data_IF_542178826251
#
_entry.id   IF_542178826251
#
_cell.length_a   1.000
_cell.length_b   1.000
_cell.length_c   1.000
_cell.angle_alpha   90.00
_cell.angle_beta   90.00
_cell.angle_gamma   90.00
#
_symmetry.space_group_name_H-M   'P 1'
#
loop_
_entity.id
_entity.type
_entity.pdbx_description
1 polymer ?
#
# COMPACT_ATOMS: atom_id res chain seq x y z
N UNK A 1 -3.02 5.54 -20.06
CA UNK A 1 -3.22 4.87 -18.76
C UNK A 1 -2.20 3.32 -18.68
N UNK A 2 -1.61 2.91 -17.61
CA UNK A 2 -0.64 2.05 -17.92
C UNK A 2 -1.92 0.33 -17.92
N UNK A 3 -2.76 0.23 -17.64
CA UNK A 3 -3.87 -0.44 -18.88
C UNK A 3 -3.81 -1.06 -20.13
N UNK A 4 -3.71 0.79 -20.70
CA UNK A 4 -3.74 0.66 -22.71
C UNK A 4 -2.57 -0.03 -22.74
N UNK A 5 -1.84 0.01 -21.90
CA UNK A 5 -0.40 -0.30 -22.40
C UNK A 5 -0.35 -1.99 -22.79
N UNK A 6 -1.00 -2.38 -22.01
CA UNK A 6 -0.89 -4.00 -21.85
C UNK A 6 -2.44 -4.35 -22.30
N UNK A 7 -3.38 -3.83 -23.05
CA UNK A 7 -4.39 -4.10 -23.40
C UNK A 7 -3.92 -4.72 -24.64
N UNK A 8 -5.18 -5.69 -25.02
CA UNK A 8 -4.89 -6.48 -26.32
C UNK A 8 -4.63 -5.88 -27.22
N UNK A 9 -5.07 -4.91 -27.58
CA UNK A 9 -5.35 -3.50 -28.85
C UNK A 9 -3.24 -2.65 -28.02
N UNK A 10 -3.03 -3.06 -27.17
CA UNK A 10 -1.91 -2.23 -26.37
C UNK A 10 -0.43 -2.06 -27.92
N UNK A 11 -0.16 -0.78 -26.80
CA UNK A 11 1.47 -1.04 -28.32
C UNK A 11 2.56 -2.92 -27.28
N UNK A 12 2.40 -3.09 -26.33
CA UNK A 12 3.28 -4.25 -25.76
C UNK A 12 2.60 -5.45 -27.01
N UNK A 13 1.42 -5.81 -26.68
CA UNK A 13 1.11 -7.10 -27.44
C UNK A 13 1.09 -7.04 -28.88
N UNK A 14 0.98 -5.88 -29.21
CA UNK A 14 1.38 -5.25 -30.62
C UNK A 14 2.45 -5.73 -31.44
N UNK A 15 3.08 -5.13 -30.55
CA UNK A 15 4.81 -5.42 -30.71
C UNK A 15 5.20 -6.83 -30.48
N UNK A 16 4.72 -7.54 -29.49
CA UNK A 16 5.44 -8.55 -29.58
C UNK A 16 4.16 -9.44 -30.92
N UNK A 17 3.33 -9.72 -30.94
CA UNK A 17 2.66 -10.04 -32.27
C UNK A 17 3.39 -9.99 -33.95
N UNK A 18 3.87 -8.34 -34.03
CA UNK A 18 4.71 -7.95 -34.82
C UNK A 18 6.50 -8.36 -35.64
N UNK A 19 6.69 -8.99 -33.90
CA UNK A 19 8.23 -9.27 -33.98
C UNK A 19 8.08 -10.70 -33.77
N UNK A 20 6.95 -11.32 -33.45
CA UNK A 20 6.93 -13.34 -33.04
C UNK A 20 6.09 -13.75 -34.25
N UNK A 21 6.05 -12.59 -35.23
CA UNK A 21 4.42 -13.06 -36.30
C UNK A 21 3.02 -13.94 -35.82
N UNK A 22 2.92 -13.72 -34.29
CA UNK A 22 2.34 -14.61 -33.56
C UNK A 22 0.48 -13.91 -34.08
N UNK A 23 -0.81 -15.04 -34.19
CA UNK A 23 -2.07 -14.07 -34.13
C UNK A 23 -2.58 -14.49 -32.59
N UNK A 24 -3.87 -14.17 -33.09
CA UNK A 24 -4.64 -14.32 -31.73
C UNK A 24 -4.57 -15.66 -31.17
N UNK A 25 -4.23 -16.27 -30.07
CA UNK A 25 -4.16 -17.33 -29.50
C UNK A 25 -3.19 -18.31 -29.82
N UNK A 26 -2.23 -17.86 -30.58
CA UNK A 26 -1.07 -18.35 -30.53
C UNK A 26 -0.07 -18.23 -29.36
N UNK A 27 -0.35 -17.43 -28.43
CA UNK A 27 0.11 -17.44 -27.02
C UNK A 27 -0.23 -17.03 -25.81
N UNK A 28 0.17 -17.26 -24.71
CA UNK A 28 -0.56 -17.38 -23.48
C UNK A 28 0.14 -15.68 -22.81
N UNK A 29 -1.33 -14.56 -23.03
CA UNK A 29 -1.18 -13.80 -22.24
C UNK A 29 -2.45 -13.29 -21.60
N UNK A 30 -1.87 -13.40 -20.03
CA UNK A 30 -3.33 -13.05 -19.32
C UNK A 30 -4.00 -12.05 -18.98
N UNK A 31 -5.49 -12.03 -18.95
CA UNK A 31 -6.11 -11.16 -19.30
C UNK A 31 -5.95 -10.06 -18.19
N UNK A 32 -5.99 -8.58 -18.90
CA UNK A 32 -5.36 -7.88 -17.98
C UNK A 32 -6.63 -6.81 -17.16
N UNK A 33 -7.67 -7.54 -17.46
CA UNK A 33 -9.23 -7.22 -16.81
C UNK A 33 -9.68 -8.51 -16.13
N UNK A 34 -8.93 -8.43 -15.01
CA UNK A 34 -9.13 -9.90 -13.60
C UNK A 34 -8.89 -8.78 -12.92
N UNK A 35 -9.35 -10.11 -11.88
CA UNK A 35 -8.71 -9.92 -10.38
C UNK A 35 -6.96 -9.66 -10.50
N UNK A 36 -6.57 -10.74 -11.06
CA UNK A 36 -5.24 -10.12 -10.95
C UNK A 36 -4.71 -9.05 -11.44
N UNK A 37 -5.09 -8.78 -12.73
CA UNK A 37 -5.06 -7.12 -13.36
C UNK A 37 -4.87 -6.27 -12.34
N UNK A 38 -5.98 -6.24 -11.74
CA UNK A 38 -6.60 -5.00 -10.88
C UNK A 38 -5.44 -4.93 -9.82
N UNK A 39 -5.07 -6.39 -9.35
CA UNK A 39 -4.25 -5.74 -7.92
C UNK A 39 -2.98 -5.53 -8.61
N UNK A 40 -2.32 -5.82 -9.47
CA UNK A 40 -1.19 -5.49 -9.82
C UNK A 40 -1.22 -4.05 -9.92
N UNK A 41 -2.50 -3.22 -11.00
CA UNK A 41 -3.00 -1.91 -11.17
C UNK A 41 -2.71 -1.07 -9.49
N UNK A 42 -3.47 -1.32 -8.71
CA UNK A 42 -3.45 -1.07 -7.11
C UNK A 42 -2.13 -0.47 -6.37
N UNK A 43 -1.16 -1.94 -6.85
CA UNK A 43 0.32 -2.20 -5.93
C UNK A 43 0.88 -1.30 -7.00
N UNK A 44 1.03 -1.16 -7.97
CA UNK A 44 1.42 -0.50 -9.05
C UNK A 44 1.43 1.31 -8.53
N UNK A 45 -0.05 1.62 -8.33
CA UNK A 45 -0.28 3.27 -7.98
C UNK A 45 -0.45 3.47 -6.79
N UNK A 46 -0.76 2.59 -5.74
CA UNK A 46 -0.48 3.08 -4.39
C UNK A 46 -0.03 2.19 -3.58
N UNK A 47 1.83 1.81 -4.30
CA UNK A 47 3.14 1.52 -3.51
C UNK A 47 3.40 2.97 -2.86
N UNK A 48 3.49 4.31 -3.24
CA UNK A 48 4.39 5.48 -3.37
C UNK A 48 3.81 5.72 -1.40
N UNK A 49 2.49 5.21 -1.44
CA UNK A 49 2.20 5.77 0.04
C UNK A 49 2.91 4.84 1.28
N UNK A 50 2.85 3.83 0.91
CA UNK A 50 4.08 2.75 2.08
C UNK A 50 5.37 2.92 1.37
N UNK A 51 5.93 3.24 0.24
CA UNK A 51 7.07 3.76 0.10
C UNK A 51 7.58 4.96 0.93
N UNK A 52 6.48 6.20 0.75
CA UNK A 52 7.03 7.38 1.75
C UNK A 52 7.51 6.78 2.52
N UNK A 53 6.12 6.90 3.24
CA UNK A 53 6.33 6.58 4.96
C UNK A 53 7.18 5.49 5.46
N UNK A 54 7.12 4.69 4.74
CA UNK A 54 8.55 3.71 5.71
C UNK A 54 9.69 4.19 5.04
N UNK A 55 9.97 4.84 3.91
CA UNK A 55 11.23 5.84 3.90
C UNK A 55 11.66 6.73 4.89
N UNK A 56 10.76 7.65 4.73
CA UNK A 56 10.39 8.91 6.19
C UNK A 56 11.34 8.23 7.26
N UNK A 57 10.48 6.91 7.55
CA UNK A 57 10.90 6.27 8.67
C UNK A 57 12.40 5.41 8.84
N UNK A 58 12.65 5.00 8.07
CA UNK A 58 13.98 4.85 8.05
C UNK A 58 15.01 5.76 8.32
N UNK A 59 14.48 7.03 7.57
CA UNK A 59 15.83 7.71 7.36
C UNK A 59 16.22 8.70 8.49
N UNK A 60 15.02 8.87 9.58
CA UNK A 60 14.43 9.58 10.63
C UNK A 60 15.20 8.48 12.02
N UNK A 61 15.67 6.85 11.74
CA UNK A 61 16.18 6.25 12.49
C UNK A 61 17.50 7.04 12.71
N UNK A 62 17.77 6.81 14.49
CA UNK A 62 19.55 7.67 14.70
C UNK A 62 20.62 6.70 14.36
N UNK A 63 21.61 7.18 13.93
CA UNK A 63 22.52 6.23 13.58
C UNK A 63 23.01 5.57 14.85
N UNK A 64 22.70 5.80 15.54
CA UNK A 64 23.61 5.50 16.95
C UNK A 64 22.76 3.83 17.40
N UNK A 65 21.70 4.01 17.40
CA UNK A 65 20.40 2.49 16.73
C UNK A 65 21.33 1.51 16.04
N UNK A 66 21.63 1.80 14.73
CA UNK A 66 22.09 0.97 13.90
C UNK A 66 23.47 0.61 14.33
N UNK A 67 24.49 1.55 14.76
CA UNK A 67 25.94 1.65 15.22
C UNK A 67 25.61 1.16 16.65
N UNK A 68 25.09 0.51 17.74
CA UNK A 68 25.47 0.31 18.74
C UNK A 68 24.97 -1.51 18.25
N UNK A 69 24.05 -2.15 17.32
CA UNK A 69 23.28 -2.95 17.11
C UNK A 69 24.70 -3.84 16.00
N UNK A 70 25.42 -2.71 15.52
CA UNK A 70 26.81 -3.20 14.80
C UNK A 70 28.18 -3.63 15.85
N UNK A 71 27.75 -3.06 16.74
CA UNK A 71 28.51 -3.11 17.66
C UNK A 71 28.25 -4.53 18.67
N UNK A 72 27.27 -5.15 18.42
CA UNK A 72 27.22 -6.37 19.26
C UNK A 72 27.08 -7.63 18.55
N UNK A 73 27.77 -7.09 17.25
CA UNK A 73 28.48 -8.19 16.02
C UNK A 73 27.39 -8.90 15.25
N UNK A 74 26.39 -8.41 15.70
CA UNK A 74 25.05 -8.62 14.58
C UNK A 74 24.97 -8.09 12.99
N UNK A 75 25.38 -8.96 12.04
CA UNK A 75 24.93 -8.95 10.43
C UNK A 75 24.29 -8.16 10.13
N UNK A 76 24.56 -7.66 9.44
CA UNK A 76 23.49 -6.27 8.70
C UNK A 76 22.07 -6.91 8.76
N UNK A 77 21.48 -8.03 8.18
CA UNK A 77 20.46 -8.53 7.69
C UNK A 77 19.85 -8.76 9.03
N UNK A 78 20.74 -9.00 10.11
CA UNK A 78 19.95 -9.75 11.34
C UNK A 78 19.63 -8.25 11.94
N UNK A 79 20.74 -7.24 11.81
CA UNK A 79 20.40 -5.51 12.25
C UNK A 79 18.93 -5.16 11.34
N UNK A 80 19.28 -5.24 10.42
CA UNK A 80 17.61 -4.72 9.58
C UNK A 80 16.70 -5.60 10.10
N UNK A 81 16.01 -6.88 10.53
CA UNK A 81 14.82 -7.23 10.81
C UNK A 81 14.67 -6.86 12.03
N UNK A 82 15.80 -7.82 12.88
CA UNK A 82 15.61 -7.18 14.14
C UNK A 82 15.42 -5.96 15.33
N UNK A 83 16.11 -4.88 14.60
CA UNK A 83 16.27 -3.54 14.80
C UNK A 83 15.58 -2.42 13.89
N UNK A 84 16.18 -2.69 12.58
CA UNK A 84 15.56 -1.36 12.10
C UNK A 84 13.67 -1.60 11.49
N UNK A 85 13.67 -2.67 11.08
CA UNK A 85 12.40 -3.01 10.60
C UNK A 85 10.93 -2.87 11.81
N UNK A 86 11.35 -3.06 13.07
CA UNK A 86 10.28 -3.24 13.94
C UNK A 86 10.27 -1.80 14.32
N UNK A 87 10.88 -0.86 14.46
CA UNK A 87 11.22 0.53 14.83
C UNK A 87 10.25 1.28 13.77
N UNK A 88 10.06 0.53 12.13
CA UNK A 88 9.49 1.16 11.18
C UNK A 88 8.09 0.88 10.99
N UNK A 89 7.97 -0.08 11.72
CA UNK A 89 6.20 -1.19 11.88
C UNK A 89 4.94 0.13 11.73
N UNK A 90 5.14 1.00 12.88
CA UNK A 90 4.10 2.20 13.35
C UNK A 90 3.78 2.64 11.55
N UNK A 91 5.21 3.30 10.57
CA UNK A 91 4.93 3.81 9.68
C UNK A 91 4.46 3.12 8.11
N UNK A 92 5.34 1.89 8.41
CA UNK A 92 4.64 1.22 7.36
C UNK A 92 3.24 0.37 7.87
N UNK A 93 2.58 0.29 8.87
CA UNK A 93 1.22 -0.03 8.98
C UNK A 93 0.06 1.52 8.80
N UNK A 94 0.71 2.77 9.28
CA UNK A 94 0.01 3.68 8.39
C UNK A 94 -0.09 3.80 7.32
N UNK A 95 1.04 3.36 6.41
CA UNK A 95 0.96 3.15 4.67
C UNK A 95 0.25 2.60 4.28
N UNK A 96 -0.34 1.08 4.73
CA UNK A 96 -1.04 0.26 4.61
C UNK A 96 -2.43 0.59 4.93
N UNK A 97 -2.54 1.36 6.25
CA UNK A 97 -3.99 1.46 6.46
C UNK A 97 -4.58 2.15 5.31
N UNK A 98 -3.71 3.59 5.13
CA UNK A 98 -3.90 4.71 3.65
C UNK A 98 -4.26 3.88 2.51
N UNK A 99 -3.87 2.93 1.90
CA UNK A 99 -4.22 1.91 0.79
C UNK A 99 -5.01 1.22 0.64
N UNK A 100 -5.25 0.26 2.04
CA UNK A 100 -6.60 -0.15 2.41
C UNK A 100 -7.58 0.63 2.02
N UNK A 101 -7.97 1.59 2.80
CA UNK A 101 -8.99 3.10 2.47
C UNK A 101 -8.96 3.59 1.13
N UNK A 102 -8.38 3.80 0.62
CA UNK A 102 -7.73 4.08 -0.86
C UNK A 102 -8.77 3.15 -1.67
N UNK A 103 -8.34 1.73 -1.32
CA UNK A 103 -8.44 0.48 -1.88
C UNK A 103 -10.44 0.16 -2.19
N UNK A 104 -11.05 -0.29 -0.47
CA UNK A 104 -11.81 0.27 -0.06
C UNK A 104 -12.56 0.98 -0.61
N UNK A 105 -12.65 2.27 -0.61
CA UNK A 105 -13.50 2.78 -1.87
C UNK A 105 -13.15 3.29 -2.74
N UNK A 106 -12.59 2.79 -3.49
CA UNK A 106 -12.71 2.69 -4.97
C UNK A 106 -13.93 2.10 -5.68
N UNK A 107 -14.23 2.84 -6.57
CA UNK A 107 -15.11 2.56 -7.58
C UNK A 107 -14.33 2.06 -9.20
N UNK A 108 -14.10 2.84 -9.55
CA UNK A 108 -13.47 3.15 -11.43
C UNK A 108 -12.66 2.56 -11.57
N UNK A 109 -11.67 1.93 -10.89
CA UNK A 109 -10.33 1.02 -11.08
C UNK A 109 -11.25 -0.25 -11.64
N UNK A 110 -12.01 -0.65 -9.91
CA UNK A 110 -12.60 -2.76 -9.85
C UNK A 110 -13.84 -2.58 -10.93
N UNK A 111 -14.26 -1.10 -11.42
CA UNK A 111 -15.27 -1.37 -12.04
C UNK A 111 -14.64 -1.42 -13.89
N UNK A 112 -13.66 -0.49 -13.73
CA UNK A 112 -12.70 -0.95 -14.94
C UNK A 112 -12.54 -2.64 -15.80
N UNK A 113 -11.56 -2.67 -14.35
CA UNK A 113 -11.48 -4.62 -14.43
C UNK A 113 -12.50 -5.50 -14.43
N UNK A 114 -13.88 -4.78 -14.29
CA UNK A 114 -14.93 -5.86 -14.20
C UNK A 114 -14.96 -6.68 -12.93
N UNK A 115 -14.26 -6.08 -11.76
CA UNK A 115 -14.12 -6.87 -10.61
C UNK A 115 -15.47 -6.47 -9.67
N UNK A 116 -15.99 -7.53 -9.28
CA UNK A 116 -17.13 -7.43 -8.46
C UNK A 116 -17.20 -7.43 -7.07
N UNK A 117 -17.06 -6.41 -6.63
CA UNK A 117 -17.02 -5.90 -5.19
C UNK A 117 -17.87 -4.64 -4.26
N UNK A 118 -18.05 -4.50 -2.60
CA UNK A 118 -19.31 -4.03 -2.04
C UNK A 118 -19.26 -2.45 -3.04
N UNK A 119 -18.71 -1.65 -3.61
CA UNK A 119 -18.65 -0.49 -4.02
C UNK A 119 -19.68 -0.61 -5.55
N UNK A 120 -19.08 -1.43 -6.43
CA UNK A 120 -19.53 -1.51 -7.81
C UNK A 120 -20.86 -2.26 -7.36
N UNK A 121 -21.10 -3.02 -6.26
CA UNK A 121 -22.29 -3.57 -5.66
C UNK A 121 -23.73 -2.58 -5.91
N UNK A 122 -23.00 -1.50 -4.54
CA UNK A 122 -23.81 -0.09 -4.29
C UNK A 122 -24.08 0.70 -5.29
N UNK A 123 -23.32 0.99 -6.81
CA UNK A 123 -23.12 1.46 -7.90
C UNK A 123 -24.61 0.47 -8.63
N UNK A 124 -24.49 -0.33 -8.56
CA UNK A 124 -25.49 -0.88 -9.45
C UNK A 124 -26.78 -1.26 -9.06
N UNK A 125 -27.15 -1.74 -7.20
CA UNK A 125 -28.39 -1.46 -6.86
C UNK A 125 -28.91 0.09 -6.80
N UNK A 126 -28.10 1.09 -6.45
CA UNK A 126 -28.63 2.43 -7.09
C UNK A 126 -28.81 2.59 -8.15
N UNK A 127 -28.10 2.56 -9.33
CA UNK A 127 -28.57 3.40 -10.62
C UNK A 127 -28.91 1.94 -11.76
N UNK A 128 -28.58 0.90 -11.66
CA UNK A 128 -29.48 0.16 -12.10
C UNK A 128 -30.37 -0.86 -11.89
N UNK A 129 -30.71 -0.95 -10.53
CA UNK A 129 -32.02 -1.65 -10.24
C UNK A 129 -32.93 -0.69 -9.66
N UNK A 130 -32.43 0.47 -9.33
CA UNK A 130 -33.50 2.03 -8.47
C UNK A 130 -33.66 1.44 -6.35
N UNK A 131 -33.26 0.74 -6.54
CA UNK A 131 -32.96 0.08 -5.10
C UNK A 131 -32.26 0.92 -4.15
N UNK A 132 -32.91 2.16 -3.99
CA UNK A 132 -31.67 3.22 -2.97
C UNK A 132 -31.55 2.46 -1.60
N UNK A 133 -32.77 2.02 -1.14
CA UNK A 133 -32.45 1.21 0.03
C UNK A 133 -31.74 0.10 0.30
N UNK A 134 -31.81 -0.60 -0.27
CA UNK A 134 -30.83 -1.94 -0.11
C UNK A 134 -29.52 -1.15 -0.78
N UNK A 135 -28.93 0.14 -1.49
CA UNK A 135 -27.73 0.41 -1.70
C UNK A 135 -27.23 1.59 -0.52
N UNK A 136 -28.16 1.83 0.06
CA UNK A 136 -27.82 2.83 1.20
C UNK A 136 -27.52 1.87 2.24
N UNK A 137 -28.29 0.49 2.96
CA UNK A 137 -27.78 -0.45 3.59
C UNK A 137 -26.39 -1.34 3.51
N UNK A 138 -26.19 -1.31 2.22
CA UNK A 138 -24.42 -1.83 1.67
C UNK A 138 -23.54 -1.03 1.47
N UNK A 139 -23.77 0.51 1.72
CA UNK A 139 -23.24 1.44 1.72
C UNK A 139 -22.71 2.00 3.04
N UNK A 140 -23.81 1.73 4.29
CA UNK A 140 -23.99 1.70 5.65
C UNK A 140 -23.03 0.40 6.09
N UNK A 141 -22.93 -0.45 5.58
CA UNK A 141 -21.96 -1.87 6.20
C UNK A 141 -20.86 -1.44 5.67
N UNK A 142 -20.32 -1.09 4.52
CA UNK A 142 -19.13 -0.62 4.21
C UNK A 142 -18.85 0.68 5.05
N UNK A 143 -19.17 1.72 5.33
CA UNK A 143 -18.83 2.47 6.15
C UNK A 143 -18.49 2.06 7.73
N UNK A 144 -19.18 1.07 7.90
CA UNK A 144 -18.71 0.86 9.09
C UNK A 144 -17.81 -0.45 9.31
N UNK A 145 -17.23 -0.89 8.10
CA UNK A 145 -16.36 -1.71 8.25
C UNK A 145 -14.87 -1.00 7.67
N UNK A 146 -14.96 0.34 7.17
CA UNK A 146 -14.24 1.01 6.88
C UNK A 146 -13.70 1.49 7.94
N UNK A 147 -14.57 2.09 9.08
CA UNK A 147 -14.76 2.48 10.60
C UNK A 147 -13.97 1.61 11.38
N UNK A 148 -14.20 0.65 11.51
CA UNK A 148 -13.80 -0.64 12.11
C UNK A 148 -12.09 -0.67 11.90
N UNK A 149 -11.74 -0.22 10.67
CA UNK A 149 -10.16 -0.58 10.36
C UNK A 149 -9.62 0.42 11.09
N UNK A 150 -10.23 1.74 10.85
CA UNK A 150 -9.79 3.26 11.19
C UNK A 150 -9.61 2.83 12.89
N UNK A 151 -10.30 2.40 13.85
CA UNK A 151 -10.48 2.31 15.30
C UNK A 151 -8.77 1.30 15.02
N UNK A 152 -9.00 0.20 14.27
CA UNK A 152 -8.42 -0.87 15.00
C UNK A 152 -6.33 -0.39 14.71
N UNK A 153 -6.66 0.02 13.66
CA UNK A 153 -5.26 1.08 13.78
C UNK A 153 -5.34 2.11 14.55
N UNK A 154 -5.57 2.85 14.84
CA UNK A 154 -5.42 3.81 15.52
C UNK A 154 -5.10 2.99 17.14
N UNK A 155 -5.94 1.84 17.56
CA UNK A 155 -6.07 1.14 18.88
C UNK A 155 -4.16 0.68 18.75
N UNK A 156 -3.99 -0.22 17.67
CA UNK A 156 -2.28 -0.74 16.98
C UNK A 156 -0.98 0.51 17.79
N UNK A 157 -1.63 1.33 16.82
CA UNK A 157 -0.96 2.69 17.21
C UNK A 157 -0.48 3.34 18.52
N UNK A 158 -1.48 2.97 19.36
CA UNK A 158 -1.30 3.80 20.66
C UNK A 158 -0.58 2.80 21.31
N UNK A 159 -0.39 1.69 21.17
CA UNK A 159 0.66 0.33 21.85
C UNK A 159 2.07 0.65 21.71
N UNK A 160 2.34 1.54 20.48
CA UNK A 160 3.65 1.92 19.91
C UNK A 160 4.64 3.49 20.29
N UNK A 161 3.32 3.72 20.91
CA UNK A 161 3.59 5.45 21.14
C UNK A 161 4.71 5.37 22.19
N UNK A 162 4.87 4.30 23.22
CA UNK A 162 5.88 4.30 24.60
C UNK A 162 7.31 4.18 24.16
N UNK A 163 8.16 3.82 22.99
CA UNK A 163 8.92 3.46 22.27
C UNK A 163 9.79 5.03 21.65
N UNK A 164 8.94 6.29 21.23
CA UNK A 164 9.60 6.73 20.38
C UNK A 164 9.80 8.21 21.82
N UNK A 165 9.64 8.13 23.13
CA UNK A 165 9.71 9.35 24.05
C UNK A 165 10.91 9.81 24.71
N UNK A 166 11.91 8.50 24.27
CA UNK A 166 13.40 8.48 24.91
C UNK A 166 14.06 9.31 24.00
N UNK A 167 13.84 9.20 22.44
CA UNK A 167 15.06 9.53 21.78
C UNK A 167 15.04 11.56 21.66
N UNK A 168 13.84 12.27 21.95
CA UNK A 168 14.22 13.45 22.05
C UNK A 168 14.64 14.67 23.08
N UNK A 169 15.63 13.91 23.38
CA UNK A 169 16.34 14.93 24.77
C UNK A 169 17.85 14.55 24.51
N UNK A 170 18.38 14.03 23.31
CA UNK A 170 19.95 14.17 23.56
C UNK A 170 19.99 14.90 22.28
N UNK A 171 20.47 16.05 22.51
CA UNK A 171 20.84 17.19 21.84
C UNK A 171 22.65 16.90 22.42
N UNK A 172 23.01 16.76 21.11
CA UNK A 172 24.43 16.94 21.22
C UNK A 172 25.07 18.10 22.07
N UNK A 173 25.73 17.41 23.90
CA UNK A 173 26.74 18.58 23.79
C UNK A 173 27.71 18.85 23.64
N UNK A 174 27.74 20.27 22.27
CA UNK A 174 28.96 20.68 21.65
C UNK A 174 29.83 20.66 22.55
N UNK A 175 31.05 19.67 22.78
CA UNK A 175 32.06 19.95 23.33
C UNK A 175 33.06 21.34 23.03
N UNK A 176 32.75 22.31 23.92
CA UNK A 176 33.85 23.14 23.95
C UNK A 176 34.69 22.63 24.09
N UNK A 177 36.13 22.66 23.11
CA UNK A 177 37.37 22.56 23.40
C UNK A 177 37.98 23.75 24.06
N UNK A 178 38.54 23.61 25.67
CA UNK A 178 39.14 24.88 25.89
C UNK A 178 40.44 25.34 25.61
N UNK A 179 41.09 25.83 24.81
CA UNK A 179 42.29 26.42 24.50
C UNK A 179 42.71 26.74 25.71
#
# INVERSE_FOLDING_TARGET
TYTGIFDFAGPVQSNIRKFMGWNYGDYFFPEVRSIGGAIIMFSLVLYPYVYLLARTSFLNQSANVIEISRLLNTGPWKSFLKVAFPLARPAILVGLSLVLMETLADYGTVSYFGVTVFTTGIFKTWFGLGDYSTAAKMAGILLIFIFALIVAERYSRKRNKYYNLIDSKTRFSEYKLKN
#
